data_IF_891074099469
#
_entry.id   IF_891074099469
#
_cell.length_a   1.000
_cell.length_b   1.000
_cell.length_c   1.000
_cell.angle_alpha   90.00
_cell.angle_beta   90.00
_cell.angle_gamma   90.00
#
_symmetry.space_group_name_H-M   'P 1'
#
loop_
_entity.id
_entity.type
_entity.pdbx_description
1 polymer ?
#
# COMPACT_ATOMS: atom_id res chain seq x y z
N UNK A 1 -12.39 21.74 9.49
CA UNK A 1 -12.65 20.66 8.57
C UNK A 1 -12.38 19.76 9.73
N UNK A 2 -11.83 19.10 9.92
CA UNK A 2 -12.24 17.74 11.32
C UNK A 2 -11.66 16.42 10.26
N UNK A 3 -10.80 16.72 8.98
CA UNK A 3 -10.79 15.92 8.09
C UNK A 3 -9.37 15.29 8.70
N UNK A 4 -9.58 14.20 8.75
CA UNK A 4 -7.74 12.98 8.88
C UNK A 4 -7.21 13.99 8.05
N UNK A 5 -5.83 13.79 8.15
CA UNK A 5 -4.89 13.51 7.52
C UNK A 5 -3.69 12.66 7.36
N UNK A 6 -4.43 11.68 8.07
CA UNK A 6 -3.44 10.24 8.38
C UNK A 6 -4.11 9.56 7.66
N UNK A 7 -3.19 8.06 6.70
CA UNK A 7 -3.72 7.11 6.17
C UNK A 7 -3.98 6.32 7.50
N UNK A 8 -5.64 5.76 7.06
CA UNK A 8 -6.06 5.02 8.22
C UNK A 8 -5.48 3.36 7.79
N UNK A 9 -5.44 3.02 9.18
CA UNK A 9 -4.74 1.92 9.52
C UNK A 9 -5.65 0.94 8.59
N UNK A 10 -4.64 -0.47 8.12
CA UNK A 10 -5.38 -1.90 7.77
C UNK A 10 -5.03 -2.87 8.67
N UNK A 11 -5.87 -3.45 9.36
CA UNK A 11 -4.79 -5.16 9.52
C UNK A 11 -4.95 -6.16 8.36
N UNK A 12 -3.81 -6.53 8.56
CA UNK A 12 -3.44 -7.71 7.31
C UNK A 12 -4.73 -8.67 7.45
N UNK A 13 -5.22 -9.48 8.12
CA UNK A 13 -6.36 -10.03 8.33
C UNK A 13 -7.50 -9.13 7.48
N UNK A 14 -7.68 -8.01 7.83
CA UNK A 14 -8.71 -7.21 6.95
C UNK A 14 -8.32 -7.20 5.80
N UNK A 15 -7.80 -6.46 5.51
CA UNK A 15 -7.36 -6.58 3.99
C UNK A 15 -7.45 -7.95 3.14
N UNK A 16 -7.35 -8.84 3.47
CA UNK A 16 -7.60 -10.15 3.43
C UNK A 16 -8.96 -10.35 2.89
N UNK A 17 -9.74 -10.12 3.78
CA UNK A 17 -10.90 -10.22 3.74
C UNK A 17 -11.60 -8.85 3.05
N UNK A 18 -11.24 -8.27 2.52
CA UNK A 18 -11.64 -6.88 1.76
C UNK A 18 -11.06 -7.96 0.39
N UNK A 19 -9.89 -8.21 0.32
CA UNK A 19 -9.32 -8.81 -1.28
C UNK A 19 -10.51 -9.96 -1.83
N UNK A 20 -11.01 -10.46 -0.35
CA UNK A 20 -11.62 -11.84 -1.16
C UNK A 20 -13.54 -11.25 -0.69
N UNK A 21 -13.33 -10.60 -0.54
CA UNK A 21 -14.77 -10.02 -0.63
C UNK A 21 -15.73 -9.45 -2.04
N UNK A 22 -16.99 -9.17 -2.30
CA UNK A 22 -17.26 -8.79 -3.11
C UNK A 22 -17.44 -7.71 -3.52
N UNK A 23 -16.89 -6.43 -2.39
CA UNK A 23 -16.17 -5.15 -2.25
C UNK A 23 -15.73 -5.08 -3.57
N UNK A 24 -15.68 -3.51 -4.29
CA UNK A 24 -14.32 -3.29 -5.41
C UNK A 24 -13.22 -3.24 -4.53
N UNK A 25 -12.26 -4.16 -4.83
CA UNK A 25 -10.82 -3.62 -4.34
C UNK A 25 -10.22 -2.54 -4.40
N UNK A 26 -8.92 -3.02 -3.16
CA UNK A 26 -8.19 -1.29 -3.19
C UNK A 26 -7.72 -1.29 -4.31
N UNK A 27 -6.59 -0.17 -4.63
CA UNK A 27 -5.70 -0.69 -5.36
C UNK A 27 -4.63 -0.47 -4.86
N UNK A 28 -3.33 -1.51 -4.60
CA UNK A 28 -2.26 -2.18 -3.91
C UNK A 28 -1.17 -0.95 -4.31
N UNK A 29 -0.54 -0.34 -3.61
CA UNK A 29 0.83 0.34 -4.34
C UNK A 29 1.78 -0.21 -2.80
N UNK A 30 2.63 -0.92 -3.50
CA UNK A 30 3.86 -1.56 -3.00
C UNK A 30 5.09 -0.55 -3.15
N UNK A 31 5.67 0.39 -2.08
CA UNK A 31 6.43 1.30 -1.96
C UNK A 31 7.84 0.38 -1.64
N UNK A 32 7.99 -0.49 -1.21
CA UNK A 32 8.98 -1.48 -0.99
C UNK A 32 10.80 -1.26 -2.44
N UNK A 33 12.00 -1.36 -2.11
CA UNK A 33 12.66 -1.78 -3.35
C UNK A 33 12.57 -2.70 -4.21
N UNK A 34 13.10 -2.63 -5.43
CA UNK A 34 12.69 -4.25 -6.32
C UNK A 34 13.49 -5.57 -5.96
N UNK A 35 14.59 -5.32 -4.99
CA UNK A 35 15.54 -6.23 -4.66
C UNK A 35 14.50 -6.83 -2.78
N UNK A 36 13.48 -6.72 -2.59
CA UNK A 36 13.14 -6.25 -1.08
C UNK A 36 11.32 -7.72 -2.33
N UNK A 37 11.18 -7.17 -3.08
CA UNK A 37 10.30 -7.72 -3.93
C UNK A 37 10.76 -9.18 -4.55
N UNK A 38 12.06 -9.33 -4.80
CA UNK A 38 12.54 -10.45 -5.17
C UNK A 38 12.79 -11.22 -4.64
N UNK A 39 12.56 -11.01 -3.10
CA UNK A 39 12.82 -12.09 -1.76
C UNK A 39 11.29 -12.40 -1.41
N UNK A 40 10.56 -11.45 -1.43
CA UNK A 40 8.93 -11.70 -0.96
C UNK A 40 8.27 -11.22 -1.53
N UNK A 41 7.52 -11.57 -2.88
CA UNK A 41 6.67 -10.32 -3.31
C UNK A 41 5.04 -10.41 -2.95
N UNK A 42 4.24 -9.19 -3.01
CA UNK A 42 2.92 -9.60 -2.96
C UNK A 42 2.43 -10.47 -3.38
N UNK A 43 1.05 -11.48 -2.37
CA UNK A 43 0.62 -12.04 -3.17
C UNK A 43 -0.63 -12.22 -4.12
N UNK A 44 -0.96 -10.43 -4.61
CA UNK A 44 -2.21 -10.05 -5.39
C UNK A 44 -1.41 -9.00 -5.84
N UNK A 45 -1.88 -8.58 -7.57
CA UNK A 45 -1.18 -7.16 -7.72
C UNK A 45 -1.06 -6.28 -7.21
N UNK A 46 0.04 -5.66 -7.37
CA UNK A 46 0.23 -4.51 -6.78
C UNK A 46 1.17 -3.14 -8.24
N UNK A 47 0.65 -1.96 -8.24
CA UNK A 47 1.65 -1.12 -8.23
C UNK A 47 2.61 -1.03 -7.75
N UNK A 48 4.19 -1.32 -8.22
CA UNK A 48 5.10 -1.39 -7.42
C UNK A 48 5.81 0.21 -7.45
N UNK A 49 5.77 1.00 -6.73
CA UNK A 49 6.61 2.07 -6.72
C UNK A 49 7.53 2.92 -5.89
N UNK A 50 8.95 2.23 -6.38
CA UNK A 50 9.73 2.13 -5.00
C UNK A 50 10.51 3.43 -5.21
N UNK A 51 10.41 3.58 -3.56
CA UNK A 51 10.71 5.00 -3.07
C UNK A 51 12.04 5.32 -3.61
N UNK A 52 13.19 4.56 -3.70
CA UNK A 52 14.18 5.69 -4.28
C UNK A 52 14.57 5.69 -5.84
N UNK A 53 13.43 5.88 -6.35
CA UNK A 53 13.33 5.70 -7.71
C UNK A 53 12.19 6.67 -8.15
N UNK A 54 11.94 7.70 -6.83
CA UNK A 54 10.32 7.97 -7.09
C UNK A 54 10.72 9.47 -8.18
N UNK A 55 11.85 10.11 -8.78
CA UNK A 55 11.58 10.68 -9.65
C UNK A 55 11.53 10.05 -10.93
N UNK A 56 11.32 8.62 -11.16
CA UNK A 56 11.09 8.14 -12.22
C UNK A 56 10.09 7.94 -12.41
N UNK A 57 8.71 8.07 -11.10
CA UNK A 57 7.61 7.88 -11.69
C UNK A 57 7.02 8.68 -10.88
N UNK A 58 6.82 9.95 -9.92
CA UNK A 58 6.21 10.43 -9.51
C UNK A 58 5.45 11.35 -10.03
N UNK A 59 5.94 12.01 -11.27
CA UNK A 59 5.02 12.70 -12.03
C UNK A 59 4.05 12.34 -12.81
N UNK A 60 3.92 11.08 -12.85
CA UNK A 60 2.64 10.08 -13.69
C UNK A 60 2.07 9.66 -12.30
N UNK A 61 2.45 9.49 -10.98
CA UNK A 61 1.72 8.88 -10.17
C UNK A 61 -0.14 8.90 -10.59
N UNK A 62 -0.72 10.70 -10.19
CA UNK A 62 -1.86 11.01 -10.52
C UNK A 62 -2.55 9.95 -11.40
N UNK A 63 -1.88 9.84 -12.86
CA UNK A 63 -2.20 9.27 -13.82
C UNK A 63 -2.60 7.85 -13.51
N UNK A 64 -1.33 7.45 -13.06
CA UNK A 64 -1.49 6.00 -12.07
C UNK A 64 -2.56 4.95 -11.50
N UNK A 65 -3.28 6.16 -10.56
CA UNK A 65 -3.85 5.60 -10.07
C UNK A 65 -5.60 6.07 -9.98
N UNK A 66 -6.25 5.34 -9.66
CA UNK A 66 -7.66 5.84 -9.79
C UNK A 66 -8.54 6.30 -8.33
N UNK A 67 -8.52 7.78 -8.87
CA UNK A 67 -9.44 8.45 -7.51
C UNK A 67 -10.61 7.93 -7.29
N UNK A 68 -11.35 7.05 -7.80
CA UNK A 68 -12.04 6.62 -7.41
C UNK A 68 -12.48 5.05 -6.41
N UNK A 69 -11.45 4.86 -5.94
CA UNK A 69 -10.60 3.49 -5.96
C UNK A 69 -10.02 3.83 -4.41
N UNK A 70 -9.95 3.26 -2.97
CA UNK A 70 -9.03 3.38 -2.23
C UNK A 70 -7.63 2.63 -2.21
N UNK A 71 -6.85 3.17 -1.67
CA UNK A 71 -5.17 3.12 -2.17
C UNK A 71 -4.98 2.22 -0.72
N UNK A 72 -4.40 1.21 -1.20
CA UNK A 72 -3.45 0.88 0.47
C UNK A 72 -2.01 0.74 0.17
N UNK A 73 -1.24 1.03 0.79
CA UNK A 73 -0.05 1.62 0.41
C UNK A 73 0.69 0.45 1.30
N UNK A 74 1.60 -0.23 0.72
CA UNK A 74 2.13 -1.57 1.22
C UNK A 74 3.93 -1.14 1.33
N UNK A 75 4.24 -1.54 3.08
CA UNK A 75 6.04 -1.69 2.61
C UNK A 75 6.11 -2.92 3.19
N UNK A 76 7.44 -3.21 4.00
CA UNK A 76 7.98 -4.28 4.68
C UNK A 76 7.10 -4.26 6.34
N UNK A 77 7.35 -3.06 7.28
CA UNK A 77 6.73 -2.94 8.36
C UNK A 77 6.04 -2.34 8.66
N UNK A 78 5.42 -1.31 7.66
CA UNK A 78 4.22 -0.40 7.84
C UNK A 78 4.63 0.85 7.95
N UNK A 79 6.19 1.36 7.84
CA UNK A 79 6.53 2.73 8.51
C UNK A 79 6.72 3.44 7.24
N UNK A 80 6.65 2.88 6.10
CA UNK A 80 7.18 3.75 4.53
C UNK A 80 6.05 3.67 4.03
N UNK A 81 5.36 3.44 4.06
CA UNK A 81 4.07 2.95 3.79
C UNK A 81 3.45 4.31 4.15
N UNK A 82 3.33 4.21 5.49
CA UNK A 82 2.83 5.23 6.15
C UNK A 82 2.97 6.32 5.53
N UNK A 83 4.47 6.84 5.45
CA UNK A 83 5.04 7.90 5.12
C UNK A 83 4.32 8.80 4.14
N UNK A 84 4.34 7.76 2.92
CA UNK A 84 4.03 8.28 1.57
C UNK A 84 2.78 8.27 1.50
N UNK A 85 1.81 7.82 2.36
CA UNK A 85 0.53 7.82 2.47
C UNK A 85 0.08 9.18 2.78
N UNK A 86 0.66 9.66 3.88
CA UNK A 86 1.08 11.42 4.21
C UNK A 86 1.06 12.20 3.35
N UNK A 87 1.99 12.10 2.14
CA UNK A 87 2.63 12.45 1.15
C UNK A 87 1.45 12.79 -0.22
N UNK A 88 0.60 11.04 -0.21
CA UNK A 88 -0.71 10.93 -0.92
C UNK A 88 -1.53 12.18 -0.51
N UNK A 89 -1.87 11.70 0.94
CA UNK A 89 -3.05 12.91 1.18
C UNK A 89 -2.87 13.90 1.21
N UNK A 90 -1.83 14.53 1.49
CA UNK A 90 -1.47 15.82 0.98
C UNK A 90 -1.60 16.35 -0.38
N UNK A 91 -1.69 15.60 -1.63
CA UNK A 91 -1.67 15.77 -2.65
C UNK A 91 -3.01 16.19 -2.73
N UNK A 92 -3.83 17.47 -4.02
CA UNK A 92 -5.29 17.35 -4.24
C UNK A 92 -5.87 16.74 -5.09
N UNK A 93 -5.60 15.06 -4.52
CA UNK A 93 -6.27 14.14 -5.67
C UNK A 93 -7.45 13.65 -4.93
N UNK A 94 -7.71 13.72 -4.02
CA UNK A 94 -9.22 13.47 -3.21
C UNK A 94 -9.06 12.09 -2.78
N UNK A 95 -8.00 10.98 -3.22
CA UNK A 95 -7.59 9.86 -2.68
C UNK A 95 -8.00 9.55 -1.09
N UNK A 96 -8.59 8.20 -1.08
CA UNK A 96 -9.12 7.57 0.46
C UNK A 96 -7.47 6.13 0.64
N UNK A 97 -6.98 6.85 1.72
CA UNK A 97 -5.80 6.16 1.99
C UNK A 97 -5.48 5.45 2.84
N UNK A 98 -4.98 3.98 2.78
CA UNK A 98 -4.93 3.23 3.76
C UNK A 98 -3.39 2.25 3.89
N UNK A 99 -3.18 2.34 5.07
CA UNK A 99 -1.84 2.13 5.22
C UNK A 99 -1.95 0.07 6.27
N UNK A 100 -1.11 -0.30 5.28
CA UNK A 100 -1.21 -1.75 5.86
C UNK A 100 -0.19 -1.87 7.10
N UNK A 101 -0.97 -1.76 8.02
CA UNK A 101 -0.05 -2.19 9.73
C UNK A 101 0.81 -3.25 9.45
N UNK A 102 2.08 -3.09 9.75
CA UNK A 102 2.92 -3.85 10.31
C UNK A 102 3.50 -4.27 8.84
N UNK A 103 3.03 -4.19 7.66
CA UNK A 103 3.87 -4.30 6.13
C UNK A 103 3.36 -5.76 5.99
N UNK A 104 4.18 -6.19 4.66
CA UNK A 104 4.52 -7.72 4.26
C UNK A 104 4.85 -8.47 5.36
N UNK A 105 5.19 -8.20 6.86
CA UNK A 105 5.36 -9.21 7.68
C UNK A 105 4.62 -9.60 8.40
N UNK A 106 3.51 -8.69 8.74
CA UNK A 106 2.30 -8.79 9.21
C UNK A 106 1.49 -9.86 8.30
N UNK A 107 1.85 -9.32 7.26
CA UNK A 107 0.66 -10.45 5.96
C UNK A 107 1.46 -11.91 5.97
N UNK A 108 2.77 -11.67 6.19
CA UNK A 108 2.98 -13.22 6.29
C UNK A 108 2.86 -14.15 7.40
N UNK A 109 2.81 -13.10 8.49
CA UNK A 109 2.56 -13.89 10.25
C UNK A 109 0.73 -13.76 10.40
N UNK A 110 0.35 -13.04 9.50
CA UNK A 110 -1.44 -13.34 10.19
C UNK A 110 -2.21 -13.70 9.16
N UNK A 111 -1.99 -14.19 7.56
CA UNK A 111 -2.12 -14.30 6.69
C UNK A 111 -1.56 -15.69 5.73
N UNK A 112 -0.68 -15.42 5.49
CA UNK A 112 0.02 -16.27 4.21
C UNK A 112 1.14 -16.55 4.68
N UNK A 113 1.90 -17.75 5.64
CA UNK A 113 3.16 -18.25 5.92
C UNK A 113 4.15 -18.36 4.48
N UNK A 114 3.26 -18.86 3.87
CA UNK A 114 4.07 -19.19 2.47
C UNK A 114 4.89 -17.63 1.92
N UNK A 115 4.54 -16.60 2.37
CA UNK A 115 5.30 -15.23 1.70
C UNK A 115 6.24 -15.33 2.95
N UNK A 116 8.19 -15.09 2.26
CA UNK A 116 9.00 -15.12 2.93
C UNK A 116 8.83 -13.69 3.55
N UNK A 117 9.77 -13.79 5.50
CA UNK A 117 9.97 -13.13 6.09
C UNK A 117 11.32 -12.42 6.21
N UNK A 118 11.91 -11.45 5.76
CA UNK A 118 13.01 -11.38 5.69
C UNK A 118 13.63 -9.46 6.47
#
# INVERSE_FOLDING_TARGET
MGQSQQPQPIQASELQQWLQSERPSPQLVDVREEAELAIAAFPSAVLHRPLSQSNAWLGRLQADLNPDQPVVVVCHAGVRSYHFGLWLLDQPWGLEVWNLEGGIDAWSLQVDPSVPRY
#
